data_IF_398855929774
#
_entry.id   IF_398855929774
#
_cell.length_a   1.000
_cell.length_b   1.000
_cell.length_c   1.000
_cell.angle_alpha   90.00
_cell.angle_beta   90.00
_cell.angle_gamma   90.00
#
_symmetry.space_group_name_H-M   'P 1'
#
loop_
_entity.id
_entity.type
_entity.pdbx_description
1 polymer ?
#
# COMPACT_ATOMS: atom_id res chain seq x y z
N UNK A 1 5.65 -34.25 14.51
CA UNK A 1 6.51 -33.83 13.53
C UNK A 1 6.05 -33.51 11.94
N UNK A 2 5.63 -32.47 11.48
CA UNK A 2 4.94 -32.67 10.27
C UNK A 2 6.44 -32.42 9.14
N UNK A 3 6.90 -33.27 8.77
CA UNK A 3 7.49 -33.05 7.70
C UNK A 3 6.99 -32.35 6.45
N UNK A 4 7.16 -30.84 6.11
CA UNK A 4 6.36 -30.16 5.45
C UNK A 4 7.63 -30.22 4.65
N UNK A 5 7.28 -30.48 3.34
CA UNK A 5 8.02 -30.41 2.28
C UNK A 5 7.74 -29.45 1.32
N UNK A 6 8.88 -28.50 1.15
CA UNK A 6 8.73 -27.22 0.95
C UNK A 6 8.61 -27.84 -0.60
N UNK A 7 8.10 -27.65 -1.89
CA UNK A 7 8.06 -27.91 -3.03
C UNK A 7 7.98 -26.37 -3.94
N UNK A 8 9.78 -26.28 -3.80
CA UNK A 8 10.14 -25.21 -4.75
C UNK A 8 9.59 -25.30 -5.90
N UNK A 9 8.70 -25.08 -6.94
CA UNK A 9 8.14 -25.32 -8.17
C UNK A 9 9.61 -24.48 -9.54
N UNK A 10 10.15 -23.67 -8.69
CA UNK A 10 10.96 -23.41 -9.92
C UNK A 10 12.08 -22.27 -8.81
N UNK A 11 13.79 -23.11 -9.08
CA UNK A 11 14.42 -22.37 -8.30
C UNK A 11 15.43 -20.91 -9.49
N UNK A 12 15.31 -20.36 -9.75
CA UNK A 12 16.07 -19.28 -10.48
C UNK A 12 17.57 -18.76 -9.95
N UNK A 13 18.35 -19.34 -10.65
CA UNK A 13 19.78 -18.41 -10.39
C UNK A 13 19.65 -17.33 -11.45
N UNK A 14 20.45 -15.90 -10.37
CA UNK A 14 20.49 -14.92 -10.99
C UNK A 14 21.41 -15.19 -11.99
N UNK A 15 21.45 -14.57 -13.09
CA UNK A 15 22.23 -14.90 -13.90
C UNK A 15 24.16 -14.40 -13.60
N UNK A 16 24.57 -15.75 -13.37
CA UNK A 16 26.22 -15.03 -13.49
C UNK A 16 26.68 -13.94 -13.96
N UNK A 17 25.89 -13.19 -14.78
CA UNK A 17 26.56 -12.34 -15.50
C UNK A 17 26.02 -10.61 -15.53
N UNK A 18 24.87 -10.78 -14.55
CA UNK A 18 25.00 -9.63 -14.34
C UNK A 18 25.27 -8.52 -12.70
N UNK A 19 25.87 -7.67 -13.37
CA UNK A 19 27.09 -6.75 -12.46
C UNK A 19 26.54 -5.42 -11.83
N UNK A 20 25.33 -4.62 -12.77
CA UNK A 20 24.78 -3.83 -12.47
C UNK A 20 23.59 -3.41 -13.07
N UNK A 21 22.72 -2.76 -12.85
CA UNK A 21 21.46 -2.19 -14.18
C UNK A 21 20.88 -1.23 -13.02
N UNK A 22 19.66 -0.28 -14.21
CA UNK A 22 18.73 0.39 -14.03
C UNK A 22 17.53 -0.12 -13.03
N UNK A 23 17.30 0.70 -11.71
CA UNK A 23 16.27 0.56 -11.13
C UNK A 23 15.23 1.77 -11.30
N UNK A 24 13.98 1.49 -11.63
CA UNK A 24 12.80 2.27 -11.91
C UNK A 24 11.43 1.84 -11.58
N UNK A 25 10.46 3.30 -11.30
CA UNK A 25 9.41 2.85 -11.06
C UNK A 25 8.92 4.26 -10.64
N UNK A 26 7.37 4.38 -10.35
CA UNK A 26 6.84 5.08 -10.07
C UNK A 26 5.95 5.13 -8.48
N UNK A 27 6.40 6.55 -8.20
CA UNK A 27 5.63 6.66 -6.99
C UNK A 27 4.61 7.22 -6.66
N UNK A 28 3.27 6.79 -6.24
CA UNK A 28 1.62 7.21 -5.82
C UNK A 28 1.16 7.31 -4.81
N UNK A 29 0.03 8.43 -4.72
CA UNK A 29 -0.42 8.49 -3.32
C UNK A 29 -1.26 7.16 -3.01
N UNK A 30 -1.34 6.46 -1.92
CA UNK A 30 -1.97 6.07 -1.72
C UNK A 30 -3.90 6.09 -1.25
N UNK A 31 -4.20 7.54 -1.45
CA UNK A 31 -5.59 7.73 -1.29
C UNK A 31 -6.41 8.19 -2.56
N UNK A 32 -5.52 8.71 -3.63
CA UNK A 32 -6.00 9.26 -4.70
C UNK A 32 -5.29 8.62 -5.79
N UNK A 33 -4.18 7.36 -5.62
CA UNK A 33 -3.05 6.99 -7.20
C UNK A 33 -2.88 7.95 -8.13
N UNK A 34 -2.96 9.44 -7.65
CA UNK A 34 -1.90 10.68 -7.85
C UNK A 34 -0.03 10.03 -7.82
N UNK A 35 0.63 10.64 -8.88
CA UNK A 35 1.76 10.59 -8.88
C UNK A 35 2.25 11.60 -8.63
N UNK A 36 3.07 11.55 -7.30
CA UNK A 36 3.54 12.26 -6.06
C UNK A 36 4.88 12.38 -6.58
N UNK A 37 5.24 13.76 -6.98
CA UNK A 37 6.51 14.80 -7.28
C UNK A 37 7.19 14.77 -6.00
N UNK A 38 8.64 14.32 -6.06
CA UNK A 38 9.70 15.47 -5.07
C UNK A 38 9.52 14.54 -3.79
N UNK A 39 9.84 13.27 -4.27
CA UNK A 39 9.33 12.18 -3.15
C UNK A 39 10.97 12.00 -2.78
N UNK A 40 11.47 12.19 -1.70
CA UNK A 40 12.82 12.11 -1.65
C UNK A 40 13.41 10.19 -1.10
N UNK A 41 14.29 9.74 -2.19
CA UNK A 41 14.42 8.18 -2.04
C UNK A 41 15.78 7.92 -1.72
N UNK A 42 16.19 7.22 -0.47
CA UNK A 42 17.23 6.58 0.46
C UNK A 42 17.79 5.62 -0.12
N UNK A 43 18.94 4.98 -1.06
CA UNK A 43 18.97 3.79 -1.17
C UNK A 43 19.84 3.10 -0.21
N UNK A 44 19.47 1.45 0.71
CA UNK A 44 20.32 0.91 1.58
C UNK A 44 20.02 -0.70 0.39
N UNK A 45 21.42 -0.90 0.54
CA UNK A 45 21.74 -2.25 0.45
C UNK A 45 20.68 -3.46 1.16
N UNK A 46 20.13 -4.38 0.89
CA UNK A 46 19.93 -5.63 1.52
C UNK A 46 17.99 -5.51 1.67
N UNK A 47 17.80 -6.44 1.79
CA UNK A 47 16.19 -6.56 2.18
C UNK A 47 15.52 -6.15 3.68
N UNK A 48 14.95 -5.30 3.53
CA UNK A 48 14.27 -4.27 4.81
C UNK A 48 15.47 -3.61 5.75
N UNK A 49 16.43 -3.39 5.14
CA UNK A 49 17.03 -2.66 5.64
C UNK A 49 17.07 -1.25 6.11
N UNK A 50 16.32 -0.53 7.06
CA UNK A 50 15.75 0.28 7.87
C UNK A 50 16.78 1.25 8.31
N UNK A 51 18.39 0.50 8.48
CA UNK A 51 19.37 1.56 8.70
C UNK A 51 20.91 1.26 8.22
N UNK A 52 21.94 1.77 8.60
CA UNK A 52 22.91 1.45 7.43
C UNK A 52 23.45 2.39 6.65
N UNK A 53 24.19 2.29 5.92
CA UNK A 53 24.66 3.36 4.80
C UNK A 53 23.80 3.63 4.01
N UNK A 54 23.60 4.60 3.16
CA UNK A 54 22.53 5.20 2.34
C UNK A 54 23.74 5.50 0.53
N UNK A 55 23.58 4.15 -0.19
CA UNK A 55 24.26 4.14 -0.93
C UNK A 55 24.09 4.58 -2.29
N UNK A 56 22.86 5.04 -2.26
CA UNK A 56 22.13 6.09 -3.51
C UNK A 56 21.08 6.60 -2.96
N UNK A 57 20.68 8.35 -3.45
CA UNK A 57 19.53 8.89 -3.52
C UNK A 57 19.60 9.19 -4.37
N UNK A 58 18.01 9.24 -4.57
CA UNK A 58 16.72 9.82 -6.04
C UNK A 58 15.90 10.60 -5.31
N UNK A 59 15.25 11.43 -6.31
CA UNK A 59 14.03 11.98 -5.80
C UNK A 59 12.76 11.81 -7.10
N UNK A 60 11.70 11.86 -6.87
CA UNK A 60 10.54 11.41 -7.95
C UNK A 60 10.61 12.97 -8.61
N UNK A 61 10.22 12.65 -10.06
CA UNK A 61 9.79 13.67 -11.13
C UNK A 61 8.56 14.09 -10.98
N UNK A 62 8.02 15.58 -11.58
CA UNK A 62 7.05 15.53 -12.05
C UNK A 62 5.99 14.46 -12.22
N UNK A 63 5.90 13.43 -13.17
CA UNK A 63 5.39 12.92 -12.94
C UNK A 63 5.55 11.39 -11.98
N UNK A 64 6.08 11.19 -10.64
CA UNK A 64 6.02 10.41 -9.63
C UNK A 64 7.06 9.59 -9.70
N UNK A 65 7.79 9.38 -10.78
CA UNK A 65 9.25 8.25 -11.30
C UNK A 65 10.55 8.91 -11.12
N UNK A 66 11.02 7.68 -10.82
CA UNK A 66 12.16 7.70 -10.34
C UNK A 66 13.07 6.93 -11.40
N UNK A 67 14.31 6.79 -11.35
CA UNK A 67 15.47 5.98 -12.20
C UNK A 67 16.55 6.03 -11.55
N UNK A 68 17.69 5.22 -11.70
CA UNK A 68 18.27 4.63 -10.73
C UNK A 68 19.67 4.13 -11.92
N UNK A 69 20.21 4.36 -12.46
CA UNK A 69 21.21 3.40 -13.39
C UNK A 69 23.10 3.58 -12.70
N UNK A 70 23.27 2.46 -13.52
CA UNK A 70 24.43 1.63 -12.54
C UNK A 70 24.17 0.88 -11.33
N UNK A 71 23.28 0.89 -10.61
CA UNK A 71 23.01 -0.05 -9.42
C UNK A 71 24.11 -1.21 -9.02
N UNK A 72 24.66 -1.52 -9.05
CA UNK A 72 25.38 -3.14 -8.47
C UNK A 72 24.13 -4.09 -8.35
N UNK A 73 24.31 -5.03 -9.15
CA UNK A 73 23.20 -5.92 -8.54
C UNK A 73 22.91 -6.64 -7.19
N UNK A 74 21.62 -6.84 -7.14
CA UNK A 74 21.55 -7.18 -5.69
C UNK A 74 19.61 -6.22 -5.08
N UNK A 75 19.28 -6.59 -4.07
CA UNK A 75 18.10 -6.03 -3.10
C UNK A 75 18.94 -4.42 -2.25
N UNK A 76 17.74 -4.07 -2.67
CA UNK A 76 18.09 -2.62 -2.22
C UNK A 76 16.69 -2.40 -1.32
N UNK A 77 16.44 -1.76 -0.04
CA UNK A 77 15.87 -1.18 0.48
C UNK A 77 15.57 0.48 -0.01
N UNK A 78 14.43 0.90 0.00
CA UNK A 78 14.56 2.16 -0.42
C UNK A 78 13.87 2.91 0.86
N UNK A 79 14.24 4.14 1.50
CA UNK A 79 13.85 4.52 2.22
C UNK A 79 12.78 6.06 1.49
N UNK A 80 11.20 6.30 1.74
CA UNK A 80 10.97 7.24 0.99
C UNK A 80 10.49 8.60 2.22
N UNK A 81 10.61 9.30 2.00
CA UNK A 81 10.29 11.02 2.83
C UNK A 81 10.00 12.10 1.94
N UNK A 82 8.48 12.61 2.13
CA UNK A 82 8.01 14.03 1.81
C UNK A 82 7.22 14.49 3.11
N UNK A 83 7.40 15.73 2.81
CA UNK A 83 6.40 16.52 4.04
C UNK A 83 4.73 16.41 3.76
N UNK A 84 4.21 16.23 4.60
CA UNK A 84 2.92 15.87 4.36
C UNK A 84 2.28 14.23 4.22
N UNK A 85 3.50 13.36 4.28
CA UNK A 85 3.64 11.76 3.90
C UNK A 85 4.18 11.23 4.84
N UNK A 86 3.79 9.67 5.09
CA UNK A 86 4.61 8.80 6.36
C UNK A 86 5.53 8.47 5.63
N UNK A 87 6.61 8.44 6.39
CA UNK A 87 8.32 7.95 6.27
C UNK A 87 7.69 6.35 5.68
N UNK A 88 7.88 5.60 4.90
CA UNK A 88 7.82 4.44 4.31
C UNK A 88 9.11 3.42 3.48
N UNK A 89 8.89 2.28 3.89
CA UNK A 89 10.54 1.61 3.06
C UNK A 89 9.61 0.62 2.09
N UNK A 90 10.36 -0.14 0.94
CA UNK A 90 9.72 -1.06 0.21
C UNK A 90 11.32 -1.30 -0.45
N UNK A 91 11.16 -2.65 -1.10
CA UNK A 91 12.31 -3.17 -1.46
C UNK A 91 12.14 -3.30 -2.60
N UNK A 92 13.74 -3.40 -3.89
CA UNK A 92 13.71 -2.96 -5.00
C UNK A 92 14.85 -3.79 -5.72
N UNK A 93 15.00 -4.27 -6.65
CA UNK A 93 15.45 -5.52 -7.36
C UNK A 93 16.96 -4.50 -8.40
N UNK A 94 18.09 -4.70 -8.25
CA UNK A 94 18.83 -4.48 -9.55
C UNK A 94 19.39 -5.48 -10.24
N UNK A 95 19.16 -5.60 -11.09
CA UNK A 95 20.08 -6.48 -11.98
C UNK A 95 19.18 -7.78 -12.17
N UNK A 96 18.02 -7.43 -13.65
CA UNK A 96 17.22 -8.50 -13.71
C UNK A 96 16.17 -7.59 -15.14
N UNK A 97 15.58 -8.36 -15.87
CA UNK A 97 14.70 -7.73 -16.50
C UNK A 97 13.50 -8.56 -15.79
N UNK A 98 12.32 -8.38 -15.27
CA UNK A 98 11.47 -8.59 -14.89
C UNK A 98 10.43 -8.41 -15.57
N UNK A 99 10.58 -8.98 -16.76
CA UNK A 99 9.62 -8.50 -17.69
C UNK A 99 9.21 -9.82 -18.08
N UNK A 100 7.42 -10.19 -17.46
CA UNK A 100 6.75 -11.83 -17.53
C UNK A 100 7.11 -12.29 -16.67
N UNK A 101 8.39 -12.10 -15.10
CA UNK A 101 8.59 -13.19 -14.50
C UNK A 101 9.99 -14.23 -15.12
N UNK A 102 10.49 -13.85 -15.74
CA UNK A 102 12.52 -14.34 -16.25
C UNK A 102 13.03 -12.73 -15.66
N UNK A 103 14.18 -13.12 -15.11
CA UNK A 103 15.18 -12.03 -13.99
C UNK A 103 16.57 -12.58 -15.48
N UNK A 104 16.27 -11.87 -16.48
CA UNK A 104 17.05 -12.07 -17.73
C UNK A 104 17.78 -10.74 -17.58
N UNK A 105 19.11 -10.18 -17.50
CA UNK A 105 20.06 -9.48 -17.31
C UNK A 105 19.52 -7.96 -18.02
N UNK A 106 19.38 -7.27 -17.27
CA UNK A 106 18.95 -5.72 -17.60
C UNK A 106 18.97 -4.99 -16.51
N UNK A 107 18.14 -3.85 -17.07
CA UNK A 107 17.30 -3.12 -16.40
C UNK A 107 15.84 -3.62 -15.58
N UNK A 108 15.74 -3.09 -14.16
CA UNK A 108 14.04 -3.47 -13.71
C UNK A 108 13.55 -2.02 -13.75
N UNK A 109 12.15 -2.46 -14.48
CA UNK A 109 11.08 -1.19 -14.53
C UNK A 109 10.15 -1.67 -13.63
N UNK A 110 9.09 -0.31 -13.82
CA UNK A 110 7.88 -1.13 -12.84
C UNK A 110 7.69 -1.44 -11.48
N UNK A 111 9.01 -0.82 -10.63
CA UNK A 111 9.06 -0.77 -9.24
C UNK A 111 8.60 0.24 -8.62
N UNK A 112 7.26 0.37 -8.95
CA UNK A 112 6.13 1.21 -8.40
C UNK A 112 5.45 0.88 -6.85
N UNK A 113 5.66 2.27 -6.07
CA UNK A 113 4.97 1.56 -4.67
C UNK A 113 4.02 2.58 -4.36
N UNK A 114 3.40 2.54 -3.37
CA UNK A 114 2.31 4.10 -2.96
C UNK A 114 3.30 4.38 -1.64
N UNK A 115 2.59 6.43 -1.13
CA UNK A 115 2.70 6.26 -0.07
C UNK A 115 1.61 7.09 0.55
N UNK A 116 1.43 6.83 1.82
CA UNK A 116 0.59 7.16 2.30
C UNK A 116 0.10 9.13 2.88
N UNK A 117 -0.42 9.55 2.76
CA UNK A 117 -0.52 11.22 3.33
C UNK A 117 -0.72 10.71 5.15
N UNK A 118 -0.19 11.86 6.12
CA UNK A 118 -0.19 11.93 7.57
C UNK A 118 -1.41 12.26 8.15
N UNK A 119 -1.73 11.10 8.92
CA UNK A 119 -3.08 10.54 9.26
C UNK A 119 -3.13 11.48 10.90
N UNK A 120 -4.27 12.26 10.75
CA UNK A 120 -4.77 13.18 12.30
C UNK A 120 -4.64 11.77 13.59
N UNK A 121 -4.00 12.04 14.97
CA UNK A 121 -4.52 10.97 15.71
C UNK A 121 -6.01 10.53 16.07
N UNK A 122 -5.69 9.21 16.19
CA UNK A 122 -6.76 7.97 16.35
C UNK A 122 -7.11 7.56 14.40
N UNK A 123 -6.62 8.21 13.84
CA UNK A 123 -6.94 7.60 12.33
C UNK A 123 -5.97 6.32 11.89
N UNK A 124 -6.70 5.64 11.61
CA UNK A 124 -5.96 3.89 11.20
C UNK A 124 -5.74 4.37 9.33
N UNK A 125 -5.04 3.79 9.08
CA UNK A 125 -5.24 3.58 6.94
C UNK A 125 -4.67 2.14 6.93
N UNK A 126 -5.13 1.17 6.12
CA UNK A 126 -4.92 0.11 5.33
C UNK A 126 -4.74 -0.16 3.95
N UNK A 127 -3.34 -0.07 3.55
CA UNK A 127 -3.38 -0.29 1.91
C UNK A 127 -2.59 -1.46 1.41
N UNK A 128 -3.65 -2.43 1.00
CA UNK A 128 -3.17 -3.11 -0.04
C UNK A 128 -2.53 -2.86 -1.17
N UNK A 129 -1.83 -3.72 -1.49
CA UNK A 129 -0.71 -3.22 -2.98
C UNK A 129 -0.58 -4.47 -3.06
N UNK A 130 -0.55 -5.14 -4.81
CA UNK A 130 0.24 -6.07 -5.18
C UNK A 130 0.68 -5.87 -6.64
N UNK A 131 1.38 -6.81 -7.07
CA UNK A 131 2.09 -6.38 -8.20
C UNK A 131 1.24 -7.52 -9.52
N UNK A 132 0.14 -8.21 -9.93
CA UNK A 132 -0.76 -9.19 -10.65
C UNK A 132 -2.08 -8.56 -10.92
N UNK A 133 -2.01 -8.52 -12.23
CA UNK A 133 -3.46 -7.95 -12.69
C UNK A 133 -4.85 -8.25 -11.97
N UNK A 134 -4.74 -9.63 -10.95
CA UNK A 134 -5.90 -9.82 -10.21
C UNK A 134 -6.89 -9.05 -9.42
N UNK A 135 -7.97 -9.13 -9.66
CA UNK A 135 -8.60 -8.42 -8.87
C UNK A 135 -8.81 -8.72 -7.35
N UNK A 136 -8.18 -8.08 -6.34
CA UNK A 136 -8.37 -8.34 -4.76
C UNK A 136 -9.20 -7.23 -4.39
N UNK A 137 -10.14 -7.48 -3.45
CA UNK A 137 -11.47 -7.26 -2.94
C UNK A 137 -10.78 -6.56 -1.77
N UNK A 138 -10.84 -5.64 -0.72
CA UNK A 138 -10.71 -5.55 0.51
C UNK A 138 -11.66 -5.26 1.58
N UNK A 139 -11.90 -5.94 2.44
CA UNK A 139 -13.21 -5.89 3.37
C UNK A 139 -12.96 -6.06 4.23
N UNK A 140 -13.38 -5.13 5.25
CA UNK A 140 -13.20 -4.44 6.84
C UNK A 140 -14.65 -4.67 7.76
N UNK A 141 -14.76 -5.43 8.40
CA UNK A 141 -15.42 -5.26 9.33
C UNK A 141 -14.48 -4.56 10.76
N UNK A 142 -16.07 -3.79 11.47
CA UNK A 142 -15.78 -2.99 13.66
C UNK A 142 -16.71 -2.19 13.57
N UNK A 143 -16.49 -1.86 14.61
CA UNK A 143 -17.50 -1.87 15.26
C UNK A 143 -18.43 -0.83 15.03
N UNK A 144 -19.22 -0.58 15.10
CA UNK A 144 -20.80 0.16 15.11
C UNK A 144 -20.96 1.09 16.63
N UNK A 145 -21.16 2.42 16.17
CA UNK A 145 -22.05 3.24 17.70
C UNK A 145 -23.32 2.70 17.94
N UNK A 146 -23.33 1.66 18.47
CA UNK A 146 -24.76 1.09 18.70
C UNK A 146 -24.51 1.03 20.17
N UNK A 147 -23.77 1.17 20.84
CA UNK A 147 -23.93 1.01 22.21
C UNK A 147 -24.68 2.34 22.99
N UNK A 148 -24.67 3.52 22.32
CA UNK A 148 -25.86 3.91 22.95
C UNK A 148 -27.24 4.67 22.56
N UNK A 149 -27.93 3.72 21.41
CA UNK A 149 -29.24 3.79 20.97
C UNK A 149 -30.12 3.27 21.28
N UNK A 150 -30.59 2.47 21.97
CA UNK A 150 -31.37 1.91 22.80
C UNK A 150 -32.30 0.80 22.07
N UNK A 151 -31.56 0.57 20.43
CA UNK A 151 -32.22 -0.88 19.45
C UNK A 151 -31.57 -1.94 19.96
N UNK A 152 -32.54 -2.60 20.10
CA UNK A 152 -32.08 -4.13 20.94
C UNK A 152 -31.17 -5.28 20.02
N UNK A 153 -30.55 -4.28 19.15
CA UNK A 153 -29.48 -5.16 18.74
C UNK A 153 -28.47 -6.45 19.57
N UNK A 154 -28.58 -6.93 19.11
CA UNK A 154 -27.45 -8.00 19.83
C UNK A 154 -26.04 -7.68 19.81
N UNK A 155 -24.99 -7.65 20.70
CA UNK A 155 -24.10 -7.48 21.29
C UNK A 155 -22.93 -7.25 19.84
N UNK A 156 -22.95 -7.96 18.69
CA UNK A 156 -22.81 -8.44 17.31
C UNK A 156 -22.38 -7.46 16.49
N UNK A 157 -23.41 -6.34 16.15
CA UNK A 157 -23.24 -5.74 15.03
C UNK A 157 -22.26 -4.67 14.84
N UNK A 158 -21.48 -5.34 13.40
CA UNK A 158 -20.51 -4.61 13.31
C UNK A 158 -20.57 -4.27 11.59
N UNK A 159 -20.22 -3.17 11.32
CA UNK A 159 -20.53 -2.70 9.68
C UNK A 159 -19.29 -3.63 8.85
N UNK A 160 -19.96 -3.72 7.66
CA UNK A 160 -19.41 -4.21 6.78
C UNK A 160 -18.84 -3.41 5.30
N UNK A 161 -17.80 -2.59 5.52
CA UNK A 161 -17.18 -1.90 4.50
C UNK A 161 -16.24 -2.94 3.09
N UNK A 162 -16.71 -2.85 1.81
CA UNK A 162 -16.15 -3.37 0.52
C UNK A 162 -16.38 -2.80 -0.34
N UNK A 163 -16.35 -2.75 -1.92
CA UNK A 163 -16.29 -2.22 -3.21
C UNK A 163 -17.75 -2.08 -3.45
N UNK A 164 -18.87 -2.79 -3.36
CA UNK A 164 -20.12 -2.67 -3.64
C UNK A 164 -20.45 -1.11 -3.03
N UNK A 165 -21.84 -0.90 -2.74
CA UNK A 165 -23.12 0.22 -2.09
C UNK A 165 -22.31 0.77 -0.60
N UNK A 166 -21.03 -0.41 -0.27
CA UNK A 166 -21.06 -0.06 1.33
C UNK A 166 -19.37 0.63 1.40
N UNK A 167 -19.22 1.03 0.42
CA UNK A 167 -17.67 1.80 0.55
C UNK A 167 -17.47 3.00 1.48
N UNK A 168 -18.75 3.59 2.33
CA UNK A 168 -17.97 4.68 3.14
C UNK A 168 -19.29 4.07 4.64
N UNK A 169 -18.57 4.10 5.58
CA UNK A 169 -19.87 4.06 7.04
C UNK A 169 -19.35 5.50 7.80
N UNK A 170 -20.75 5.66 8.14
CA UNK A 170 -20.57 7.60 9.11
C UNK A 170 -20.66 6.98 10.52
N UNK A 171 -20.33 6.98 11.55
CA UNK A 171 -20.98 6.61 13.50
C UNK A 171 -21.45 7.32 13.45
N UNK A 172 -21.77 8.58 13.49
CA UNK A 172 -22.39 9.37 13.36
C UNK A 172 -24.04 9.23 13.17
N UNK A 173 -24.57 8.40 12.28
CA UNK A 173 -26.29 7.87 11.74
C UNK A 173 -25.19 6.45 11.92
N UNK A 174 -24.86 5.88 12.24
CA UNK A 174 -24.54 4.15 12.62
C UNK A 174 -24.79 3.80 10.89
N UNK A 175 -24.67 4.12 9.92
CA UNK A 175 -25.23 3.72 8.53
C UNK A 175 -23.87 4.05 6.88
N UNK A 176 -24.53 3.83 6.39
CA UNK A 176 -23.76 4.08 5.14
C UNK A 176 -24.25 5.36 4.69
N UNK A 177 -24.79 5.87 4.94
CA UNK A 177 -25.60 7.24 4.07
C UNK A 177 -25.43 8.10 5.77
N UNK A 178 -25.29 9.88 5.04
CA UNK A 178 -24.95 10.62 6.67
C UNK A 178 -25.68 11.66 5.53
N UNK A 179 -27.13 11.63 5.52
CA UNK A 179 -27.75 12.62 5.09
C UNK A 179 -28.07 13.78 6.35
N UNK A 180 -27.37 14.98 5.84
CA UNK A 180 -27.74 15.76 6.73
C UNK A 180 -26.96 16.56 7.96
N UNK A 181 -25.86 15.27 8.04
CA UNK A 181 -24.75 15.20 8.97
C UNK A 181 -24.16 16.61 8.71
N UNK A 182 -23.55 17.51 10.07
CA UNK A 182 -22.41 18.59 9.87
C UNK A 182 -21.06 18.04 9.26
N UNK A 183 -19.83 18.73 8.90
CA UNK A 183 -18.71 18.38 8.40
C UNK A 183 -18.02 17.65 9.36
N UNK A 184 -17.92 18.03 10.13
CA UNK A 184 -17.46 17.46 11.45
C UNK A 184 -18.01 15.64 12.00
N UNK A 185 -19.61 15.29 11.82
CA UNK A 185 -20.18 14.26 11.93
C UNK A 185 -19.56 13.22 10.34
N UNK A 186 -19.25 14.12 9.22
CA UNK A 186 -18.62 13.23 8.43
C UNK A 186 -17.51 12.77 8.60
N UNK A 187 -16.82 13.92 9.01
CA UNK A 187 -15.43 13.36 8.74
C UNK A 187 -14.70 12.10 9.76
N UNK A 188 -15.61 11.64 10.79
CA UNK A 188 -15.78 10.44 11.34
C UNK A 188 -16.24 9.12 10.87
N UNK A 189 -16.22 8.70 9.95
CA UNK A 189 -16.34 7.49 9.11
C UNK A 189 -15.14 6.65 8.72
N UNK A 190 -15.14 5.70 8.04
CA UNK A 190 -14.65 4.70 7.70
C UNK A 190 -14.61 4.69 6.42
N UNK A 191 -13.94 4.73 5.20
CA UNK A 191 -14.20 5.16 4.02
C UNK A 191 -13.22 3.92 3.19
N UNK A 192 -13.34 3.18 2.26
CA UNK A 192 -12.48 2.85 0.87
C UNK A 192 -12.30 4.14 0.22
N UNK A 193 -10.88 4.05 0.27
CA UNK A 193 -10.60 5.48 -0.53
C UNK A 193 -10.65 5.07 -2.43
N UNK A 194 -9.87 4.06 -2.31
CA UNK A 194 -9.80 3.63 -3.76
C UNK A 194 -9.89 1.81 -3.57
N UNK A 195 -10.93 1.79 -4.47
CA UNK A 195 -10.72 0.25 -5.31
C UNK A 195 -10.63 -0.03 -6.54
N UNK A 196 -9.62 -1.19 -6.73
CA UNK A 196 -8.72 -0.97 -7.96
C UNK A 196 -8.89 -2.77 -8.55
N UNK A 197 -9.16 -2.45 -9.79
CA UNK A 197 -9.17 -4.02 -10.36
C UNK A 197 -7.88 -4.57 -10.25
N UNK A 198 -7.19 -4.16 -10.25
CA UNK A 198 -5.68 -4.67 -10.78
C UNK A 198 -4.18 -3.69 -10.12
N UNK A 199 -3.08 -4.55 -9.55
CA UNK A 199 -2.19 -4.00 -8.42
C UNK A 199 -1.17 -3.23 -9.07
N UNK A 200 -0.25 -2.04 -8.20
CA UNK A 200 0.12 -1.46 -8.74
C UNK A 200 1.35 -1.58 -9.74
N UNK A 201 1.61 -2.59 -9.62
CA UNK A 201 3.00 -3.38 -11.21
C UNK A 201 2.57 -3.27 -12.35
N UNK A 202 1.03 -3.39 -12.68
CA UNK A 202 -0.11 -3.24 -13.73
C UNK A 202 -0.87 -1.99 -14.29
N UNK A 203 -0.40 -1.34 -13.86
CA UNK A 203 -0.55 0.38 -13.81
C UNK A 203 -2.36 0.44 -13.32
N UNK A 204 -2.32 -0.65 -12.43
CA UNK A 204 -3.67 -0.23 -11.61
C UNK A 204 -3.06 0.46 -10.04
N UNK A 205 -3.80 0.44 -8.91
CA UNK A 205 -3.70 1.35 -7.84
C UNK A 205 -3.44 0.58 -6.45
N UNK A 206 -3.62 0.93 -5.39
CA UNK A 206 -3.49 0.20 -3.92
C UNK A 206 -5.12 0.16 -3.99
N UNK A 207 -5.66 -0.79 -3.38
CA UNK A 207 -7.01 -0.79 -2.03
C UNK A 207 -6.53 0.25 -0.57
N UNK A 208 -7.14 0.83 -0.79
CA UNK A 208 -6.96 1.34 0.48
C UNK A 208 -8.38 2.06 1.25
N UNK A 209 -8.18 1.97 2.23
CA UNK A 209 -9.17 1.98 3.38
C UNK A 209 -8.57 2.77 4.45
N UNK A 210 -9.53 4.02 4.92
CA UNK A 210 -9.48 5.04 5.69
C UNK A 210 -10.44 5.10 6.92
N UNK A 211 -10.11 4.53 8.16
CA UNK A 211 -10.63 5.01 9.39
C UNK A 211 -10.13 6.30 9.93
N UNK A 212 -11.01 7.30 9.55
CA UNK A 212 -10.73 8.63 10.27
C UNK A 212 -10.80 8.67 11.88
N UNK A 213 -11.96 8.46 12.85
CA UNK A 213 -11.42 8.03 13.57
C UNK A 213 -12.16 6.65 14.60
N UNK A 214 -11.00 5.89 15.24
CA UNK A 214 -11.00 5.05 15.56
C UNK A 214 -12.06 4.92 16.92
N UNK A 215 -13.01 3.69 16.45
CA UNK A 215 -13.70 3.45 17.78
C UNK A 215 -13.19 2.22 18.49
N UNK A 216 -13.80 2.14 19.71
CA UNK A 216 -12.89 0.59 20.66
C UNK A 216 -13.85 -0.31 20.66
N UNK A 217 -12.97 -1.17 19.91
CA UNK A 217 -13.74 -2.63 19.26
C UNK A 217 -12.77 -3.50 18.39
N UNK A 218 -12.80 -4.83 17.96
CA UNK A 218 -12.02 -5.56 17.04
C UNK A 218 -12.53 -4.79 15.54
N UNK A 219 -11.30 -4.57 14.90
CA UNK A 219 -11.55 -4.55 13.51
C UNK A 219 -11.02 -5.28 12.94
N UNK A 220 -11.90 -6.24 11.82
CA UNK A 220 -11.07 -7.38 11.15
C UNK A 220 -11.15 -6.87 9.24
N UNK A 221 -10.00 -7.36 9.16
CA UNK A 221 -9.48 -7.26 7.46
C UNK A 221 -9.23 -8.49 7.45
N UNK A 222 -10.09 -8.74 6.17
CA UNK A 222 -9.37 -9.90 4.98
C UNK A 222 -9.96 -9.82 3.66
#
# INVERSE_FOLDING_TARGET
KDNQTLVVSTLRMLSDNCTSGTISGTIKDAVNNNPVTGVSLNFRRGVNATSGTIVKTDSTSNTGTYSLSSMSAGWYTVETSKSGYITSTFNVYACGDISGGDISGGDISGQDTSISTTLDTGAMRIVLSWKTTDDLDSHLTGPDNLSGLGHGHAAHEQFHLYWDERREFYYATNNFSCSGCSVSQKSENVTLDLDSHSGIGSNGAPETITIAADQSGTYRYY
#
